data_IF_844990971273
#
_entry.id   IF_844990971273
#
_cell.length_a   1.000
_cell.length_b   1.000
_cell.length_c   1.000
_cell.angle_alpha   90.00
_cell.angle_beta   90.00
_cell.angle_gamma   90.00
#
_symmetry.space_group_name_H-M   'P 1'
#
loop_
_entity.id
_entity.type
_entity.pdbx_description
1 polymer ?
#
# COMPACT_ATOMS: atom_id res chain seq x y z
N UNK A 1 17.67 28.32 8.42
CA UNK A 1 18.65 28.05 6.75
C UNK A 1 17.60 26.68 6.12
N UNK A 2 16.71 27.43 5.44
CA UNK A 2 15.42 26.48 4.47
C UNK A 2 16.43 25.32 3.97
N UNK A 3 16.67 24.43 4.06
CA UNK A 3 16.96 23.26 3.45
C UNK A 3 16.67 23.28 1.73
N UNK A 4 18.02 23.79 1.00
CA UNK A 4 17.99 23.35 -0.39
C UNK A 4 17.77 21.96 -1.11
N UNK A 5 16.11 21.78 -1.34
CA UNK A 5 15.81 20.80 -2.00
C UNK A 5 16.27 20.68 -3.32
N UNK A 6 16.86 19.14 -3.44
CA UNK A 6 18.23 18.81 -4.94
C UNK A 6 17.57 19.03 -5.84
N UNK A 7 18.01 19.29 -6.83
CA UNK A 7 17.63 19.71 -8.61
C UNK A 7 17.14 18.59 -8.85
N UNK A 8 17.40 17.65 -8.35
CA UNK A 8 16.04 16.61 -9.21
C UNK A 8 14.82 16.13 -8.37
N UNK A 9 14.92 16.29 -6.96
CA UNK A 9 13.39 16.58 -6.32
C UNK A 9 12.64 17.71 -6.60
N UNK A 10 13.46 19.12 -7.05
CA UNK A 10 12.46 20.30 -7.77
C UNK A 10 11.94 19.86 -8.72
N UNK A 11 12.45 19.03 -10.02
CA UNK A 11 12.59 18.92 -10.59
C UNK A 11 11.03 17.81 -10.71
N UNK A 12 11.41 16.61 -9.96
CA UNK A 12 10.12 15.73 -10.18
C UNK A 12 8.77 16.48 -9.42
N UNK A 13 9.33 17.62 -8.23
CA UNK A 13 8.11 18.67 -7.47
C UNK A 13 7.03 19.49 -8.79
N UNK A 14 8.11 19.81 -9.22
CA UNK A 14 7.47 20.65 -10.20
C UNK A 14 6.61 19.75 -11.81
N UNK A 15 7.09 18.69 -12.17
CA UNK A 15 5.92 17.64 -12.76
C UNK A 15 5.14 17.47 -12.34
N UNK A 16 4.71 17.38 -11.09
CA UNK A 16 3.71 17.15 -9.99
C UNK A 16 3.00 18.42 -9.83
N UNK A 17 3.61 19.63 -10.43
CA UNK A 17 2.67 20.77 -9.83
C UNK A 17 2.26 21.38 -11.59
N UNK A 18 2.18 20.61 -12.75
CA UNK A 18 1.76 21.16 -13.80
C UNK A 18 0.39 21.18 -13.31
N UNK A 19 -0.33 22.63 -13.97
CA UNK A 19 -1.62 22.59 -13.97
C UNK A 19 -2.37 21.06 -14.31
N UNK A 20 -1.84 20.58 -15.70
CA UNK A 20 -3.22 19.28 -15.93
C UNK A 20 -2.92 18.44 -15.38
N UNK A 21 -1.54 18.37 -14.81
CA UNK A 21 -1.58 16.84 -13.77
C UNK A 21 -1.86 17.04 -12.48
N UNK A 22 -2.49 18.43 -12.49
CA UNK A 22 -3.45 18.48 -10.99
C UNK A 22 -4.49 18.46 -11.10
N UNK A 23 -5.02 19.13 -12.62
CA UNK A 23 -6.00 18.62 -12.80
C UNK A 23 -6.59 17.32 -13.29
N UNK A 24 -5.92 16.52 -13.82
CA UNK A 24 -5.96 14.99 -14.38
C UNK A 24 -6.59 14.30 -12.58
N UNK A 25 -5.39 14.69 -11.75
CA UNK A 25 -5.65 14.15 -10.27
C UNK A 25 -6.75 14.24 -9.38
N UNK A 26 -7.15 15.94 -9.49
CA UNK A 26 -8.40 16.30 -9.15
C UNK A 26 -9.20 15.49 -9.30
N UNK A 27 -9.31 15.49 -10.83
CA UNK A 27 -10.26 14.69 -11.80
C UNK A 27 -11.01 13.40 -11.54
N UNK A 28 -9.84 12.84 -11.24
CA UNK A 28 -9.70 11.29 -10.72
C UNK A 28 -10.66 11.06 -9.46
N UNK A 29 -9.69 11.72 -8.31
CA UNK A 29 -11.00 12.11 -7.39
C UNK A 29 -11.78 12.75 -6.78
N UNK A 30 -12.00 13.32 -7.73
CA UNK A 30 -13.83 13.62 -8.08
C UNK A 30 -14.70 12.92 -8.40
N UNK A 31 -14.63 11.86 -9.70
CA UNK A 31 -14.94 11.05 -10.45
C UNK A 31 -15.32 9.95 -9.65
N UNK A 32 -14.12 9.66 -8.44
CA UNK A 32 -14.38 8.54 -7.17
C UNK A 32 -15.13 8.76 -6.45
N UNK A 33 -15.24 10.25 -5.85
CA UNK A 33 -15.86 10.96 -4.65
C UNK A 33 -17.56 10.45 -5.35
N UNK A 34 -17.88 11.73 -6.78
CA UNK A 34 -19.41 11.65 -7.15
C UNK A 34 -19.80 10.19 -7.35
N UNK A 35 -19.04 8.62 -7.78
CA UNK A 35 -19.52 7.79 -7.99
C UNK A 35 -19.25 7.10 -6.90
N UNK A 36 -18.73 6.74 -5.54
CA UNK A 36 -19.11 6.68 -4.14
C UNK A 36 -20.23 7.40 -3.15
N UNK A 37 -20.51 8.39 -4.13
CA UNK A 37 -21.71 9.06 -2.49
C UNK A 37 -22.91 8.98 -4.02
N UNK A 38 -23.20 9.23 -4.87
CA UNK A 38 -24.54 8.89 -5.95
C UNK A 38 -24.42 7.64 -6.28
N UNK A 39 -23.48 6.56 -6.65
CA UNK A 39 -23.92 4.91 -6.95
C UNK A 39 -23.63 4.69 -5.76
N UNK A 40 -23.62 4.80 -4.68
CA UNK A 40 -23.16 3.94 -3.15
C UNK A 40 -23.64 2.11 -3.41
N UNK A 41 -24.67 2.02 -3.74
CA UNK A 41 -25.96 0.68 -3.75
C UNK A 41 -25.15 0.11 -4.72
N UNK A 42 -24.48 0.63 -6.07
CA UNK A 42 -24.80 0.12 -6.74
C UNK A 42 -23.59 -0.57 -7.34
N UNK A 43 -23.07 -1.23 -8.13
CA UNK A 43 -21.61 -1.71 -8.88
C UNK A 43 -20.71 -0.80 -9.77
N UNK A 44 -21.34 0.35 -10.04
CA UNK A 44 -20.42 1.20 -10.37
C UNK A 44 -19.75 1.99 -9.40
N UNK A 45 -20.20 2.12 -7.97
CA UNK A 45 -19.05 2.63 -7.14
C UNK A 45 -18.61 1.51 -6.73
N UNK A 46 -18.40 0.18 -6.55
CA UNK A 46 -17.23 -0.58 -6.78
C UNK A 46 -16.59 -0.81 -7.84
N UNK A 47 -16.59 -0.33 -8.59
CA UNK A 47 -15.63 -0.15 -9.93
C UNK A 47 -15.43 1.23 -10.10
N UNK A 48 -15.20 1.69 -9.38
CA UNK A 48 -15.13 3.94 -9.29
C UNK A 48 -13.66 4.02 -9.23
N UNK A 49 -12.88 2.50 -9.15
CA UNK A 49 -11.52 3.34 -9.38
C UNK A 49 -10.93 2.99 -10.93
N UNK A 50 -11.69 1.61 -11.61
CA UNK A 50 -11.14 1.45 -12.50
C UNK A 50 -12.23 2.70 -13.83
N UNK A 51 -13.32 2.73 -13.40
CA UNK A 51 -14.13 3.92 -14.18
C UNK A 51 -13.12 4.90 -13.98
N UNK A 52 -12.63 5.65 -12.85
CA UNK A 52 -12.04 7.02 -12.67
C UNK A 52 -10.64 7.06 -13.49
N UNK A 53 -10.09 5.60 -13.48
CA UNK A 53 -9.12 5.58 -14.59
C UNK A 53 -9.45 5.70 -15.88
N UNK A 54 -10.17 4.89 -16.36
CA UNK A 54 -10.49 4.99 -17.85
C UNK A 54 -10.76 6.41 -18.61
N UNK A 55 -12.26 6.80 -17.56
CA UNK A 55 -12.43 8.32 -18.27
C UNK A 55 -11.25 9.35 -17.90
N UNK A 56 -10.66 9.57 -16.93
CA UNK A 56 -9.15 10.32 -16.82
C UNK A 56 -7.95 10.01 -17.68
N UNK A 57 -7.82 9.07 -17.79
CA UNK A 57 -6.96 8.41 -19.27
C UNK A 57 -7.37 8.92 -20.33
N UNK A 58 -8.36 8.86 -20.84
CA UNK A 58 -9.14 9.25 -22.10
C UNK A 58 -9.05 10.64 -22.42
N UNK A 59 -9.67 11.66 -21.02
CA UNK A 59 -9.30 12.64 -21.14
C UNK A 59 -7.65 12.92 -20.90
N UNK A 60 -6.78 12.75 -20.66
CA UNK A 60 -5.29 12.84 -21.03
C UNK A 60 -4.89 12.75 -22.39
N UNK A 61 -5.71 11.57 -22.86
CA UNK A 61 -5.94 11.30 -24.33
C UNK A 61 -5.78 12.22 -25.05
N UNK A 62 -6.93 13.08 -24.92
CA UNK A 62 -7.71 14.10 -25.80
C UNK A 62 -6.69 15.24 -25.62
N UNK A 63 -5.97 15.65 -24.57
CA UNK A 63 -5.51 16.42 -24.26
C UNK A 63 -3.84 16.17 -24.60
N UNK A 64 -3.69 15.48 -25.45
CA UNK A 64 -1.95 14.73 -26.45
C UNK A 64 -0.86 14.57 -25.16
N UNK A 65 -1.54 14.42 -23.98
CA UNK A 65 -0.74 12.91 -23.02
C UNK A 65 -0.72 11.76 -22.74
N UNK A 66 -1.04 11.32 -23.78
CA UNK A 66 -0.64 9.73 -24.03
C UNK A 66 0.05 9.38 -24.39
N UNK A 67 0.99 8.95 -24.13
CA UNK A 67 2.16 8.38 -24.86
C UNK A 67 1.68 6.88 -24.99
N UNK A 68 1.54 6.33 -26.49
CA UNK A 68 0.82 5.14 -26.95
C UNK A 68 2.01 4.02 -27.22
N UNK A 69 3.32 5.01 -27.61
CA UNK A 69 4.27 4.61 -28.86
C UNK A 69 4.85 3.33 -27.95
N UNK A 70 5.38 2.95 -26.26
CA UNK A 70 5.23 1.85 -26.17
C UNK A 70 4.49 -0.25 -26.24
N UNK A 71 3.20 0.52 -26.49
CA UNK A 71 2.64 -1.00 -26.92
C UNK A 71 3.14 -1.16 -28.52
N UNK A 72 3.48 -0.36 -29.41
CA UNK A 72 3.69 -1.14 -30.50
C UNK A 72 5.09 -1.87 -30.36
N UNK A 73 5.75 -1.44 -29.58
CA UNK A 73 7.07 -2.45 -29.53
C UNK A 73 6.86 -3.57 -29.06
N UNK A 74 6.10 -3.54 -28.03
CA UNK A 74 6.03 -4.73 -26.97
C UNK A 74 5.92 -6.26 -27.75
N UNK A 75 6.17 -7.45 -27.48
CA UNK A 75 5.80 -8.35 -27.56
C UNK A 75 4.31 -8.86 -27.53
N UNK A 76 3.17 -9.90 -27.50
CA UNK A 76 2.44 -10.26 -26.93
C UNK A 76 2.53 -11.11 -26.05
N UNK A 77 3.40 -12.24 -25.96
CA UNK A 77 3.91 -13.10 -25.40
C UNK A 77 5.21 -12.79 -24.75
N UNK A 78 6.14 -12.79 -23.88
CA UNK A 78 6.76 -13.22 -23.13
C UNK A 78 7.09 -14.23 -22.45
N UNK A 79 7.83 -15.01 -22.29
CA UNK A 79 7.77 -15.88 -21.12
C UNK A 79 9.05 -15.61 -19.96
N UNK A 80 8.98 -15.42 -18.49
CA UNK A 80 9.29 -14.36 -17.46
C UNK A 80 10.70 -15.65 -17.43
N UNK A 81 12.21 -15.16 -17.59
CA UNK A 81 13.00 -16.07 -17.29
C UNK A 81 13.74 -16.14 -16.27
N UNK A 82 13.83 -17.16 -15.46
CA UNK A 82 13.93 -17.42 -14.12
C UNK A 82 15.06 -16.82 -13.64
N UNK A 83 16.29 -16.42 -12.77
CA UNK A 83 17.44 -16.18 -12.60
C UNK A 83 18.37 -15.28 -13.53
N UNK A 84 17.69 -14.28 -14.29
CA UNK A 84 17.99 -13.90 -15.64
C UNK A 84 19.77 -13.00 -14.96
N UNK A 85 19.68 -12.32 -13.55
CA UNK A 85 20.89 -11.25 -13.11
C UNK A 85 21.55 -12.60 -12.38
N UNK A 86 21.48 -14.11 -12.14
CA UNK A 86 22.25 -14.90 -11.18
C UNK A 86 21.77 -14.16 -9.93
N UNK A 87 22.38 -15.28 -9.08
CA UNK A 87 22.35 -15.42 -7.59
C UNK A 87 23.48 -15.14 -6.92
N UNK A 88 23.93 -13.67 -6.54
CA UNK A 88 25.20 -13.36 -5.68
C UNK A 88 24.38 -13.62 -4.18
N UNK A 89 25.28 -13.71 -3.41
CA UNK A 89 25.39 -13.48 -1.28
C UNK A 89 26.35 -12.46 -1.05
N UNK A 90 25.52 -11.80 -0.99
CA UNK A 90 26.23 -10.12 0.17
C UNK A 90 25.33 -10.35 1.04
N UNK A 91 26.47 -10.17 2.29
CA UNK A 91 25.85 -10.28 3.69
C UNK A 91 24.94 -9.13 3.94
N UNK A 92 25.43 -8.00 3.28
CA UNK A 92 24.54 -6.31 4.07
C UNK A 92 23.67 -6.44 3.37
N UNK A 93 23.07 -6.71 1.91
CA UNK A 93 21.69 -7.00 1.35
C UNK A 93 20.87 -7.88 2.13
N UNK A 94 21.36 -8.85 2.25
CA UNK A 94 20.84 -10.05 3.18
C UNK A 94 20.32 -9.54 4.45
N UNK A 95 21.03 -9.20 4.99
CA UNK A 95 20.57 -8.56 6.81
C UNK A 95 19.52 -7.11 6.23
N UNK A 96 19.58 -6.68 5.58
CA UNK A 96 18.26 -5.69 5.10
C UNK A 96 17.33 -6.26 5.13
N UNK A 97 17.05 -7.12 3.92
CA UNK A 97 15.96 -8.31 3.57
C UNK A 97 15.69 -8.93 4.57
N UNK A 98 16.50 -9.36 5.75
CA UNK A 98 15.50 -10.01 5.86
C UNK A 98 14.95 -9.43 7.48
N UNK A 99 15.14 -7.76 7.93
CA UNK A 99 14.54 -7.22 8.79
C UNK A 99 13.34 -6.44 7.72
N UNK A 100 13.70 -6.10 6.47
CA UNK A 100 12.45 -5.78 5.88
C UNK A 100 11.65 -7.03 5.82
N UNK A 101 11.71 -8.05 5.45
CA UNK A 101 10.94 -9.11 5.80
C UNK A 101 10.43 -9.49 7.11
N UNK A 102 10.89 -9.21 7.87
CA UNK A 102 10.35 -9.19 9.43
C UNK A 102 9.48 -8.60 9.90
N UNK A 103 9.20 -6.82 9.11
CA UNK A 103 8.40 -5.71 9.64
C UNK A 103 7.68 -5.82 8.96
N UNK A 104 7.86 -6.44 7.65
CA UNK A 104 6.63 -7.26 6.62
C UNK A 104 5.22 -8.16 7.39
N UNK A 105 6.06 -9.06 8.23
CA UNK A 105 5.48 -10.25 8.66
C UNK A 105 4.21 -9.33 9.66
N UNK A 106 4.68 -8.53 10.71
CA UNK A 106 3.67 -7.69 11.32
C UNK A 106 2.73 -6.67 10.62
N UNK A 107 3.41 -6.31 9.40
CA UNK A 107 2.19 -5.77 8.82
C UNK A 107 1.29 -6.79 8.07
N UNK A 108 1.63 -8.04 7.79
CA UNK A 108 0.75 -9.40 7.29
C UNK A 108 -0.04 -9.34 8.32
N UNK A 109 0.10 -9.17 9.43
CA UNK A 109 -0.33 -9.79 10.98
C UNK A 109 -1.81 -8.86 10.83
N UNK A 110 -1.61 -7.42 10.69
CA UNK A 110 -2.25 -6.32 10.91
C UNK A 110 -3.46 -6.45 9.51
N UNK A 111 -3.48 -6.89 8.56
CA UNK A 111 -3.90 -6.98 7.03
C UNK A 111 -4.65 -8.10 7.59
N UNK A 112 -4.03 -9.52 7.97
CA UNK A 112 -5.19 -10.81 8.06
C UNK A 112 -6.13 -9.97 9.02
N UNK A 113 -6.02 -9.86 10.11
CA UNK A 113 -6.72 -9.06 11.32
C UNK A 113 -7.97 -8.54 10.64
N UNK A 114 -7.85 -7.23 9.72
CA UNK A 114 -8.39 -5.99 9.29
C UNK A 114 -9.48 -7.03 8.11
N UNK A 115 -8.85 -7.97 7.72
CA UNK A 115 -9.49 -8.35 6.35
C UNK A 115 -10.47 -10.23 7.11
N UNK A 116 -9.77 -10.37 8.24
CA UNK A 116 -10.99 -10.96 9.29
C UNK A 116 -12.08 -10.35 9.69
N UNK A 117 -11.62 -9.21 10.22
CA UNK A 117 -12.92 -8.59 10.45
C UNK A 117 -13.89 -7.86 10.27
N UNK A 118 -13.22 -7.85 8.54
CA UNK A 118 -14.44 -7.45 7.70
C UNK A 118 -15.30 -8.26 6.94
N UNK A 119 -14.56 -9.35 6.89
CA UNK A 119 -14.79 -10.88 6.18
C UNK A 119 -16.40 -11.86 7.19
N UNK A 120 -15.89 -12.06 8.48
CA UNK A 120 -16.59 -12.64 9.43
C UNK A 120 -16.50 -12.14 10.94
N UNK A 121 -16.36 -10.61 11.11
CA UNK A 121 -16.45 -10.02 12.30
C UNK A 121 -15.62 -10.99 13.24
N UNK A 122 -14.55 -11.64 12.93
CA UNK A 122 -13.93 -12.29 14.30
C UNK A 122 -12.54 -12.20 13.96
N UNK A 123 -11.46 -12.14 15.03
CA UNK A 123 -10.52 -12.61 14.78
C UNK A 123 -9.71 -13.53 13.83
N UNK A 124 -8.43 -13.39 13.20
CA UNK A 124 -8.18 -14.88 12.51
C UNK A 124 -7.74 -16.05 13.39
N UNK A 125 -8.06 -16.71 12.87
CA UNK A 125 -7.61 -18.35 13.65
C UNK A 125 -5.90 -18.65 12.93
N UNK A 126 -5.63 -19.26 14.59
CA UNK A 126 -3.77 -19.52 14.51
C UNK A 126 -3.66 -19.94 12.98
N UNK A 127 -4.49 -21.10 12.02
CA UNK A 127 -4.51 -21.58 10.94
C UNK A 127 -4.08 -21.10 9.81
N UNK A 128 -5.28 -19.45 9.64
CA UNK A 128 -5.27 -18.36 9.35
C UNK A 128 -4.08 -17.78 8.87
N UNK A 129 -3.37 -17.14 9.98
CA UNK A 129 -2.23 -16.53 10.40
C UNK A 129 -1.28 -17.21 9.60
N UNK A 130 -0.57 -18.88 10.14
CA UNK A 130 -0.31 -19.62 9.21
C UNK A 130 0.12 -19.60 8.31
N UNK A 131 -1.22 -19.73 7.46
CA UNK A 131 -1.67 -19.92 6.40
C UNK A 131 -1.10 -18.93 5.19
N UNK A 132 -1.42 -17.68 5.42
CA UNK A 132 -1.14 -16.16 5.21
C UNK A 132 0.80 -15.89 5.22
N UNK A 133 1.18 -15.95 6.41
CA UNK A 133 2.52 -16.16 6.65
C UNK A 133 3.44 -17.29 5.67
N UNK A 134 3.22 -18.15 5.42
CA UNK A 134 3.71 -19.50 4.33
C UNK A 134 3.19 -18.75 2.76
N UNK A 135 2.04 -18.31 2.75
CA UNK A 135 1.65 -17.76 1.58
C UNK A 135 2.81 -16.70 1.13
N UNK A 136 3.11 -15.62 1.89
CA UNK A 136 3.79 -14.63 1.79
C UNK A 136 5.13 -15.44 1.60
N UNK A 137 5.90 -15.78 2.52
CA UNK A 137 6.88 -16.69 2.02
C UNK A 137 7.70 -17.74 0.89
N UNK A 138 6.34 -17.99 0.58
CA UNK A 138 6.68 -18.88 -0.28
C UNK A 138 5.91 -18.05 -1.65
N UNK A 139 5.75 -16.83 -2.05
CA UNK A 139 5.44 -16.30 -2.84
C UNK A 139 6.74 -15.16 -2.96
N UNK A 140 7.04 -14.90 -2.01
CA UNK A 140 8.16 -14.12 -1.86
C UNK A 140 9.11 -14.96 -2.60
N UNK A 141 9.53 -16.03 -2.38
CA UNK A 141 10.71 -17.17 -3.08
C UNK A 141 10.67 -17.26 -4.43
N UNK A 142 9.34 -17.33 -4.84
CA UNK A 142 8.94 -17.59 -5.76
C UNK A 142 9.51 -16.47 -6.90
N UNK A 143 8.66 -15.00 -6.38
CA UNK A 143 8.92 -13.84 -7.23
C UNK A 143 10.41 -13.43 -7.25
N UNK A 144 11.08 -13.79 -6.41
CA UNK A 144 12.73 -13.34 -6.16
C UNK A 144 13.36 -14.88 -7.49
N UNK A 145 12.91 -15.63 -7.64
CA UNK A 145 13.64 -16.49 -8.99
C UNK A 145 12.87 -15.39 -10.14
N UNK A 146 12.20 -14.84 -10.07
CA UNK A 146 11.67 -14.07 -11.53
C UNK A 146 12.30 -12.58 -11.15
N UNK A 147 13.34 -12.97 -10.62
CA UNK A 147 13.76 -10.85 -10.22
C UNK A 147 13.01 -9.61 -10.00
N UNK A 148 11.86 -10.24 -9.55
CA UNK A 148 10.78 -9.74 -8.70
C UNK A 148 11.22 -8.98 -7.11
N UNK A 149 10.94 -8.02 -6.54
CA UNK A 149 10.87 -8.09 -5.15
C UNK A 149 10.05 -8.76 -4.52
N UNK A 150 10.41 -9.07 -2.89
CA UNK A 150 9.59 -9.49 -1.99
C UNK A 150 7.70 -9.59 -2.02
N UNK A 151 6.98 -10.22 -2.09
CA UNK A 151 5.55 -10.52 -2.50
C UNK A 151 5.54 -9.69 -0.47
N UNK A 152 4.96 -8.74 -0.66
CA UNK A 152 4.12 -8.17 1.15
C UNK A 152 2.28 -8.02 0.47
N UNK A 153 1.89 -8.07 1.78
CA UNK A 153 0.43 -8.02 1.62
C UNK A 153 -0.08 -6.68 1.64
N UNK A 154 -1.31 -6.54 0.93
CA UNK A 154 -1.80 -5.17 0.31
C UNK A 154 -2.91 -4.40 0.80
N UNK A 155 -2.44 -3.82 1.89
CA UNK A 155 -3.67 -3.22 2.86
C UNK A 155 -4.53 -1.84 2.07
N UNK A 156 -4.15 -1.26 0.89
CA UNK A 156 -4.90 -1.12 0.25
C UNK A 156 -5.93 -1.96 -0.71
N UNK A 157 -5.81 -3.32 -1.05
CA UNK A 157 -6.33 -3.95 -1.27
C UNK A 157 -7.57 -4.43 -0.31
N UNK A 158 -6.95 -4.40 1.13
CA UNK A 158 -8.21 -4.78 1.96
C UNK A 158 -9.18 -3.55 2.22
N UNK A 159 -8.52 -2.09 1.79
CA UNK A 159 -9.35 -1.07 2.10
C UNK A 159 -10.21 -1.36 0.88
N UNK A 160 -9.84 -1.51 -0.32
CA UNK A 160 -11.52 -1.79 -1.19
C UNK A 160 -12.08 -2.81 -1.11
N UNK A 161 -11.43 -4.33 -0.52
CA UNK A 161 -12.67 -4.93 -0.21
C UNK A 161 -13.45 -4.27 1.04
N UNK A 162 -13.21 -3.71 1.99
CA UNK A 162 -14.21 -2.84 2.66
C UNK A 162 -15.57 -2.18 2.45
N UNK A 163 -15.07 -1.22 0.98
CA UNK A 163 -15.49 -0.61 0.39
C UNK A 163 -16.45 -1.17 -0.50
N UNK A 164 -16.14 -2.03 -0.79
CA UNK A 164 -16.80 -2.98 -2.29
C UNK A 164 -17.58 -4.17 -1.23
N UNK A 165 -17.37 -4.54 -0.05
CA UNK A 165 -18.33 -5.62 0.37
C UNK A 165 -17.63 -7.09 -0.10
N UNK A 166 -17.15 -6.79 -0.62
CA UNK A 166 -16.46 -8.30 -1.30
C UNK A 166 -15.41 -8.97 -0.99
N UNK A 167 -15.70 -10.21 0.13
CA UNK A 167 -14.64 -10.62 1.16
C UNK A 167 -14.07 -12.14 0.73
N UNK A 168 -14.80 -12.69 -0.51
CA UNK A 168 -14.84 -14.04 -0.99
C UNK A 168 -13.46 -14.17 -1.42
N UNK A 169 -12.63 -15.52 -0.49
CA UNK A 169 -11.07 -16.09 -1.41
C UNK A 169 -11.30 -16.03 -2.20
N UNK A 170 -11.99 -16.79 -3.37
CA UNK A 170 -12.44 -16.97 -4.57
C UNK A 170 -12.55 -15.68 -5.63
N UNK A 171 -12.68 -14.56 -5.12
CA UNK A 171 -12.58 -13.39 -6.05
C UNK A 171 -11.14 -13.01 -6.05
N UNK A 172 -10.58 -12.79 -4.46
CA UNK A 172 -8.81 -12.58 -4.52
C UNK A 172 -8.16 -13.93 -5.53
N UNK A 173 -8.39 -14.99 -5.91
CA UNK A 173 -7.75 -15.82 -6.05
C UNK A 173 -7.75 -16.11 -7.30
N UNK A 174 -8.95 -15.60 -8.06
CA UNK A 174 -9.53 -14.90 -9.71
C UNK A 174 -8.84 -14.10 -10.57
N UNK A 175 -8.83 -13.05 -9.08
CA UNK A 175 -7.58 -11.78 -9.59
C UNK A 175 -6.42 -11.54 -9.48
N UNK A 176 -5.82 -12.27 -8.61
CA UNK A 176 -4.35 -13.39 -8.87
C UNK A 176 -4.05 -14.22 -10.15
N UNK A 177 -4.85 -15.10 -10.80
CA UNK A 177 -5.24 -15.53 -12.01
C UNK A 177 -4.58 -14.53 -12.71
N UNK A 178 -6.34 -13.89 -13.32
CA UNK A 178 -5.85 -12.69 -14.54
C UNK A 178 -4.36 -11.73 -13.73
N UNK A 179 -4.40 -11.14 -13.24
CA UNK A 179 -3.14 -10.41 -13.01
C UNK A 179 -2.10 -11.25 -13.45
N UNK A 180 -1.69 -12.18 -13.07
CA UNK A 180 -0.87 -13.73 -13.40
C UNK A 180 -0.74 -13.90 -14.86
N UNK A 181 -2.31 -14.22 -15.49
CA UNK A 181 -1.92 -14.09 -16.98
C UNK A 181 -1.48 -12.95 -17.79
N UNK A 182 -2.17 -11.73 -17.08
CA UNK A 182 -1.47 -10.12 -18.04
C UNK A 182 -0.27 -10.05 -17.71
N UNK A 183 0.33 -10.67 -16.68
CA UNK A 183 2.13 -10.89 -16.53
C UNK A 183 2.39 -11.63 -17.92
N UNK A 184 2.09 -12.18 -18.46
CA UNK A 184 2.81 -13.36 -19.63
C UNK A 184 2.20 -12.18 -20.94
N UNK A 185 1.28 -11.31 -21.07
CA UNK A 185 1.32 -10.33 -21.93
C UNK A 185 1.79 -9.02 -22.19
N UNK A 186 3.24 -9.06 -22.55
CA UNK A 186 3.95 -7.31 -22.13
C UNK A 186 2.53 -6.24 -22.67
N UNK A 187 2.17 -6.29 -23.96
CA UNK A 187 1.29 -5.82 -24.31
C UNK A 187 0.06 -5.36 -23.36
N UNK A 188 -0.35 -6.36 -22.61
CA UNK A 188 -1.07 -5.39 -21.80
C UNK A 188 -0.09 -4.54 -20.93
N UNK A 189 0.68 -4.97 -20.22
CA UNK A 189 1.08 -4.34 -19.13
C UNK A 189 1.75 -3.09 -19.57
N UNK A 190 2.10 -2.89 -20.92
CA UNK A 190 2.41 -1.73 -21.64
C UNK A 190 1.03 -0.71 -21.87
N UNK A 191 -0.08 -1.06 -22.08
CA UNK A 191 -0.92 -0.46 -21.94
C UNK A 191 -1.38 0.31 -20.36
N UNK A 192 -1.15 -0.82 -19.29
CA UNK A 192 -1.22 0.06 -18.28
C UNK A 192 -0.23 1.14 -17.57
N UNK A 193 1.22 1.01 -18.49
CA UNK A 193 2.44 1.58 -18.31
C UNK A 193 2.04 2.77 -18.99
N UNK A 194 0.99 3.44 -19.77
CA UNK A 194 0.84 4.14 -20.58
C UNK A 194 -0.48 4.86 -19.91
N UNK A 195 -0.80 4.79 -18.42
CA UNK A 195 -1.69 5.33 -17.91
C UNK A 195 -0.95 6.69 -16.79
N UNK A 196 -1.69 7.86 -17.25
CA UNK A 196 -0.51 8.92 -17.01
C UNK A 196 -0.16 8.74 -15.22
N UNK A 197 1.08 9.19 -14.51
CA UNK A 197 1.04 8.91 -13.46
C UNK A 197 0.29 10.15 -12.50
N UNK A 198 -0.32 10.95 -13.16
CA UNK A 198 -1.22 12.25 -12.50
C UNK A 198 -2.63 11.15 -11.60
N UNK A 199 -3.46 10.60 -12.87
CA UNK A 199 -4.13 9.82 -12.55
C UNK A 199 -4.44 8.36 -11.97
N UNK A 200 -3.22 7.66 -11.79
CA UNK A 200 -3.07 6.73 -10.54
C UNK A 200 -2.49 7.79 -9.35
N UNK A 201 -1.97 8.66 -9.42
CA UNK A 201 -1.71 9.27 -8.26
C UNK A 201 -2.93 9.84 -7.48
N UNK A 202 -3.68 10.45 -8.37
CA UNK A 202 -5.61 10.44 -7.80
C UNK A 202 -6.02 9.23 -6.63
N UNK A 203 -6.02 8.67 -7.45
CA UNK A 203 -6.74 6.86 -7.22
C UNK A 203 -6.02 6.48 -6.14
N UNK A 204 -4.57 6.73 -6.13
CA UNK A 204 -3.84 6.52 -4.88
C UNK A 204 -4.23 7.58 -3.69
N UNK A 205 -4.28 8.51 -4.11
CA UNK A 205 -4.72 9.05 -2.28
C UNK A 205 -5.61 8.96 -2.20
N UNK A 206 -7.20 8.73 -2.90
CA UNK A 206 -8.17 8.17 -2.80
C UNK A 206 -8.23 6.52 -1.80
N UNK A 207 -6.97 6.27 -2.48
CA UNK A 207 -7.07 4.24 -1.67
C UNK A 207 -6.57 4.86 -0.57
N UNK A 208 -5.49 5.86 -0.18
CA UNK A 208 -4.81 5.87 0.99
C UNK A 208 -5.85 6.87 1.68
N UNK A 209 -6.51 7.48 1.83
CA UNK A 209 -7.79 7.77 2.47
C UNK A 209 -8.79 6.96 3.11
N UNK A 210 -9.03 5.83 2.05
CA UNK A 210 -9.66 4.87 2.73
C UNK A 210 -9.09 3.93 3.63
N UNK A 211 -7.44 3.89 3.70
CA UNK A 211 -6.74 2.92 4.72
C UNK A 211 -7.01 3.76 5.83
N UNK A 212 -7.02 4.64 5.61
CA UNK A 212 -6.48 5.97 7.39
C UNK A 212 -7.99 5.72 7.12
N UNK A 213 -9.02 5.49 7.24
CA UNK A 213 -10.54 5.63 7.69
C UNK A 213 -10.67 4.29 8.43
N UNK A 214 -10.39 3.26 7.87
CA UNK A 214 -10.52 1.96 7.96
C UNK A 214 -9.03 1.21 9.43
N UNK A 215 -7.91 2.31 9.14
CA UNK A 215 -6.96 2.10 10.67
C UNK A 215 -7.60 3.01 12.21
N UNK A 216 -8.45 3.76 11.74
CA UNK A 216 -9.22 4.92 12.48
C UNK A 216 -10.65 3.76 12.92
N UNK A 217 -11.13 2.79 12.77
CA UNK A 217 -12.11 2.11 12.69
C UNK A 217 -11.62 0.38 13.66
N UNK A 218 -10.86 0.46 13.23
CA UNK A 218 -9.99 -0.74 13.57
C UNK A 218 -9.52 -0.07 15.47
N UNK A 219 -8.63 0.91 15.50
CA UNK A 219 -8.62 1.70 16.33
C UNK A 219 -9.91 1.51 17.49
N UNK A 220 -10.78 2.22 16.74
CA UNK A 220 -12.21 2.37 17.65
C UNK A 220 -13.04 1.14 17.76
N UNK A 221 -13.04 0.34 17.25
CA UNK A 221 -13.51 -1.35 17.62
C UNK A 221 -12.39 -2.01 18.41
N UNK A 222 -11.32 -1.45 18.96
CA UNK A 222 -10.25 -2.33 19.66
C UNK A 222 -10.61 -2.23 21.35
N UNK A 223 -11.72 -1.33 21.46
CA UNK A 223 -12.23 -0.96 22.57
C UNK A 223 -12.27 1.01 22.88
N UNK A 224 -12.44 1.57 24.24
CA UNK A 224 -12.95 2.71 24.23
C UNK A 224 -10.42 3.31 24.61
N UNK A 225 -10.90 4.28 23.76
CA UNK A 225 -9.62 5.74 23.76
C UNK A 225 -9.50 5.84 25.21
N UNK A 226 -8.91 4.80 26.23
CA UNK A 226 -7.99 5.21 27.30
C UNK A 226 -6.56 6.16 27.06
N UNK A 227 -6.63 6.83 28.23
CA UNK A 227 -5.57 7.97 28.35
C UNK A 227 -3.77 7.18 27.72
N UNK A 228 -4.26 5.99 28.24
CA UNK A 228 -2.99 4.89 28.07
C UNK A 228 -3.29 4.61 26.48
N UNK A 229 -3.93 3.85 25.81
CA UNK A 229 -3.76 3.64 24.35
C UNK A 229 -4.36 4.82 23.40
N UNK A 230 -4.60 6.10 23.93
CA UNK A 230 -4.15 7.43 23.15
C UNK A 230 -2.63 7.57 23.28
N UNK A 231 -2.51 7.76 24.49
CA UNK A 231 -0.70 8.27 24.24
C UNK A 231 0.18 7.07 23.34
N UNK A 232 -0.39 5.68 23.22
CA UNK A 232 0.50 4.53 22.26
C UNK A 232 0.14 5.47 21.26
N UNK A 233 -1.00 5.46 20.62
CA UNK A 233 -1.26 5.77 19.11
C UNK A 233 -0.95 6.95 18.56
N UNK A 234 -0.81 8.20 19.50
CA UNK A 234 -0.14 9.57 18.94
C UNK A 234 0.83 9.17 18.93
N UNK A 235 2.25 9.04 19.83
CA UNK A 235 3.47 9.17 19.73
C UNK A 235 3.68 8.00 19.13
N UNK A 236 3.00 6.71 18.42
CA UNK A 236 3.42 5.74 17.56
C UNK A 236 3.35 6.31 16.15
N UNK A 237 2.28 7.24 16.28
CA UNK A 237 1.98 7.65 14.67
C UNK A 237 2.63 9.04 14.11
N UNK A 238 3.45 9.80 15.32
CA UNK A 238 3.96 11.21 15.22
C UNK A 238 5.71 10.08 14.96
N UNK A 239 6.01 9.23 15.71
CA UNK A 239 7.46 8.63 15.57
C UNK A 239 7.51 8.35 13.86
N UNK A 240 6.58 7.41 13.54
CA UNK A 240 6.24 6.44 12.21
C UNK A 240 6.34 8.01 10.66
N UNK A 241 5.11 8.89 11.18
CA UNK A 241 5.05 9.98 10.14
C UNK A 241 5.95 10.72 10.57
N UNK A 242 6.75 10.99 11.41
CA UNK A 242 7.52 12.45 11.68
C UNK A 242 8.37 12.45 11.12
N UNK A 243 9.57 11.08 11.21
CA UNK A 243 10.64 10.65 10.81
C UNK A 243 10.56 10.32 8.82
N UNK A 244 9.09 9.33 8.69
CA UNK A 244 9.38 9.44 7.24
C UNK A 244 9.11 11.11 6.11
N UNK A 245 8.39 11.99 7.23
CA UNK A 245 8.60 13.34 6.18
C UNK A 245 9.71 13.84 6.77
N UNK A 246 10.80 13.70 7.93
CA UNK A 246 12.06 14.22 7.79
C UNK A 246 13.05 13.74 7.79
N UNK A 247 13.17 12.43 6.21
CA UNK A 247 14.11 11.65 6.44
C UNK A 247 15.70 12.34 6.84
N UNK A 248 15.86 13.24 6.71
CA UNK A 248 16.96 13.80 6.49
C UNK A 248 17.62 14.03 8.70
N UNK A 249 16.57 13.95 9.10
CA UNK A 249 16.39 13.51 10.76
C UNK A 249 17.48 11.92 11.06
N UNK A 250 17.06 11.57 10.20
CA UNK A 250 18.11 9.67 10.38
C UNK A 250 18.95 9.65 9.84
N UNK A 251 19.67 11.20 8.63
CA UNK A 251 20.63 10.71 8.04
C UNK A 251 22.18 10.24 8.60
N UNK A 252 22.08 10.59 9.90
CA UNK A 252 22.97 10.22 10.84
C UNK A 252 22.84 8.22 10.99
N UNK A 253 22.22 8.25 10.67
CA UNK A 253 22.22 6.43 11.23
C UNK A 253 22.00 5.53 9.57
N UNK A 254 22.67 4.37 10.47
CA UNK A 254 22.56 3.20 9.42
C UNK A 254 21.85 2.86 8.41
N UNK A 255 21.88 2.80 7.57
CA UNK A 255 20.28 2.18 6.43
C UNK A 255 19.44 1.40 7.37
N UNK A 256 19.98 0.40 7.91
CA UNK A 256 18.79 -0.26 8.47
C UNK A 256 18.49 0.07 9.78
N UNK A 257 18.77 1.06 10.59
CA UNK A 257 18.27 1.69 11.51
C UNK A 257 17.25 3.12 11.14
N UNK A 258 17.60 3.78 9.59
CA UNK A 258 16.70 4.56 9.48
C UNK A 258 15.18 4.12 8.90
N UNK A 259 15.56 2.79 8.31
CA UNK A 259 14.39 2.23 8.02
C UNK A 259 13.78 1.66 9.05
N UNK A 260 14.03 1.22 9.96
CA UNK A 260 12.85 0.77 11.67
C UNK A 260 12.71 1.56 12.42
N UNK A 261 12.95 3.12 11.84
CA UNK A 261 12.14 4.35 12.70
C UNK A 261 11.49 5.22 11.75
N UNK A 262 11.43 4.77 10.61
CA UNK A 262 10.52 5.49 9.55
C UNK A 262 9.65 4.48 8.94
N UNK A 263 8.48 5.31 8.94
CA UNK A 263 6.99 4.52 8.36
C UNK A 263 6.45 3.79 9.72
N UNK A 264 6.19 2.72 9.06
CA UNK A 264 4.96 1.66 9.34
C UNK A 264 6.02 0.82 10.26
N UNK A 265 7.04 0.46 10.14
CA UNK A 265 8.26 -0.16 11.04
C UNK A 265 8.02 1.00 12.19
N UNK A 266 8.62 1.71 12.03
CA UNK A 266 8.72 2.78 13.37
C UNK A 266 7.55 3.02 13.88
N UNK A 267 6.45 3.56 13.39
CA UNK A 267 5.02 3.26 14.25
C UNK A 267 5.02 2.05 14.73
N UNK A 268 5.18 0.26 14.17
CA UNK A 268 5.09 -0.98 14.74
C UNK A 268 5.82 -1.10 15.81
N UNK A 269 6.96 -0.22 16.06
CA UNK A 269 7.96 -1.10 17.07
C UNK A 269 7.67 0.09 18.18
N UNK A 270 7.19 1.82 17.71
CA UNK A 270 7.15 2.85 19.31
C UNK A 270 6.08 2.09 19.29
N UNK A 271 4.65 1.87 19.12
CA UNK A 271 3.42 1.06 19.30
C UNK A 271 3.80 -0.21 20.55
N UNK A 272 4.47 -1.31 20.44
CA UNK A 272 5.09 -2.33 20.80
C UNK A 272 6.04 -1.77 22.20
N UNK A 273 6.96 -0.86 22.25
CA UNK A 273 8.03 -0.55 23.17
C UNK A 273 7.02 0.07 24.10
N UNK A 274 6.13 1.26 23.63
CA UNK A 274 5.16 1.97 25.09
C UNK A 274 3.96 0.99 25.34
N UNK A 275 3.84 0.10 24.81
CA UNK A 275 2.84 -0.65 25.41
C UNK A 275 3.32 -1.51 26.28
N UNK A 276 4.38 -1.83 25.87
CA UNK A 276 5.12 -2.88 27.31
C UNK A 276 6.07 -1.54 28.64
N UNK A 277 6.24 -0.65 28.15
CA UNK A 277 6.67 0.42 29.19
C UNK A 277 5.75 1.11 29.68
N UNK A 278 4.30 1.49 29.48
CA UNK A 278 3.09 1.48 30.01
C UNK A 278 1.79 0.94 30.32
N UNK A 279 2.13 0.46 31.76
CA UNK A 279 1.42 -0.87 32.32
C UNK A 279 -0.22 -0.53 32.31
N UNK A 280 -1.19 -1.32 31.70
CA UNK A 280 -2.66 -1.40 32.18
C UNK A 280 -2.54 -1.12 33.70
N UNK A 281 -3.61 0.49 33.66
CA UNK A 281 -4.25 0.26 35.42
C UNK A 281 -5.54 -0.58 35.00
N UNK A 282 -5.83 -0.81 35.69
CA UNK A 282 -7.03 -1.67 36.34
C UNK A 282 -7.98 -0.75 36.56
N UNK A 283 -9.06 -0.29 35.55
CA UNK A 283 -9.68 0.51 35.90
C UNK A 283 -10.84 0.33 37.10
N UNK A 284 -10.28 0.54 38.02
CA UNK A 284 -11.52 0.22 39.54
C UNK A 284 -12.57 0.81 38.63
N UNK A 285 -13.64 -0.40 38.82
CA UNK A 285 -14.77 -0.11 38.40
C UNK A 285 -15.44 0.69 39.49
N UNK A 286 -15.84 1.85 38.82
CA UNK A 286 -16.32 3.50 40.05
C UNK A 286 -17.78 2.06 39.58
N UNK A 287 -17.98 2.28 41.23
CA UNK A 287 -19.46 1.52 41.71
C UNK A 287 -20.89 2.39 41.41
#
# INVERSE_FOLDING_TARGET
MVPQVSPARRAQVVVILDHDNLLLAAGTIIIMVLLNYFCSKNFLSKASPLIAILVMSAAAAAFGKLDLSPIGEEAWIRIPQPLHFGIKFELGPIISISILCFIALVELMGDQTTASMLAKNSLPTSHETKGGVLAQGVGSVISSMFNMVPVISGSANIGLCGLSGVTSRYVTAIAGGVVGLCGLCPKLCAVFSCIPSAVLGGVALSAFGTILVSGMNVIHNGGPLTARTTTIVAISLAVGVGFSAAPDALAALPFWASSLLSGVPGTAITAVVLSLILPEKKEEKAA
#
